data_IF_620569646527
#
_entry.id   IF_620569646527
#
_cell.length_a   1.000
_cell.length_b   1.000
_cell.length_c   1.000
_cell.angle_alpha   90.00
_cell.angle_beta   90.00
_cell.angle_gamma   90.00
#
_symmetry.space_group_name_H-M   'P 1'
#
loop_
_entity.id
_entity.type
_entity.pdbx_description
1 polymer ?
#
# COMPACT_ATOMS: atom_id res chain seq x y z
N UNK A 1 -8.01 -27.21 12.85
CA UNK A 1 -8.60 -25.84 13.40
C UNK A 1 -8.84 -25.05 12.19
N UNK A 2 -10.13 -24.92 12.08
CA UNK A 2 -10.59 -24.46 10.47
C UNK A 2 -10.37 -22.90 10.57
N UNK A 3 -9.50 -22.24 10.09
CA UNK A 3 -9.45 -20.59 10.72
C UNK A 3 -10.57 -20.40 9.71
N UNK A 4 -11.63 -19.56 9.98
CA UNK A 4 -12.59 -19.07 8.80
C UNK A 4 -11.83 -17.85 8.59
N UNK A 5 -11.94 -17.84 7.15
CA UNK A 5 -11.30 -16.46 6.31
C UNK A 5 -12.47 -15.80 6.19
N UNK A 6 -12.18 -14.62 7.16
CA UNK A 6 -13.40 -12.94 7.77
C UNK A 6 -13.06 -12.18 6.27
N UNK A 7 -13.79 -12.02 5.78
CA UNK A 7 -13.82 -10.92 4.38
C UNK A 7 -12.76 -10.04 4.88
N UNK A 8 -11.36 -9.68 4.33
CA UNK A 8 -10.53 -8.90 4.38
C UNK A 8 -10.69 -7.44 3.44
N UNK A 9 -12.10 -6.93 3.67
CA UNK A 9 -12.22 -6.11 2.91
C UNK A 9 -12.62 -4.61 3.48
N UNK A 10 -11.92 -3.53 3.58
CA UNK A 10 -11.76 -2.40 3.81
C UNK A 10 -10.56 -1.22 4.35
N UNK A 11 -9.39 -2.29 4.63
CA UNK A 11 -8.30 -1.69 5.09
C UNK A 11 -7.54 -1.20 3.90
N UNK A 12 -7.43 -1.30 2.68
CA UNK A 12 -7.04 -0.23 1.42
C UNK A 12 -6.88 0.72 1.03
N UNK A 13 -8.23 1.54 1.87
CA UNK A 13 -8.71 2.73 1.81
C UNK A 13 -8.02 3.67 3.08
N UNK A 14 -7.85 3.35 4.21
CA UNK A 14 -7.64 3.95 5.45
C UNK A 14 -5.90 4.88 5.20
N UNK A 15 -5.23 3.95 4.87
CA UNK A 15 -3.82 4.98 4.93
C UNK A 15 -3.49 6.17 3.68
N UNK A 16 -4.52 6.07 2.54
CA UNK A 16 -4.82 7.22 1.64
C UNK A 16 -5.52 7.84 1.88
N UNK A 17 -6.52 7.74 3.19
CA UNK A 17 -7.33 8.97 3.57
C UNK A 17 -6.41 10.01 4.43
N UNK A 18 -5.77 9.45 5.53
CA UNK A 18 -4.75 10.19 6.46
C UNK A 18 -3.55 11.16 5.43
N UNK A 19 -3.05 10.36 4.81
CA UNK A 19 -1.95 10.76 4.08
C UNK A 19 -2.50 12.40 3.50
N UNK A 20 -3.74 12.23 2.59
CA UNK A 20 -4.23 13.11 1.85
C UNK A 20 -4.67 14.43 2.65
N UNK A 21 -5.14 14.12 4.21
CA UNK A 21 -5.53 14.45 5.26
C UNK A 21 -4.08 15.49 6.05
N UNK A 22 -2.75 14.67 6.06
CA UNK A 22 -1.89 15.39 6.20
C UNK A 22 -1.28 16.07 5.09
N UNK A 23 -1.49 16.41 3.74
CA UNK A 23 -0.94 16.84 2.71
C UNK A 23 -1.95 18.15 2.72
N UNK A 24 -3.10 18.04 3.43
CA UNK A 24 -3.83 19.45 3.28
C UNK A 24 -3.54 20.35 4.88
N UNK A 25 -3.58 19.25 6.04
CA UNK A 25 -3.25 20.59 7.11
C UNK A 25 -2.18 21.13 7.11
N UNK A 26 -1.06 20.65 6.14
CA UNK A 26 0.22 21.62 6.14
C UNK A 26 0.20 22.89 5.23
N UNK A 27 0.08 23.82 6.34
CA UNK A 27 0.60 25.36 5.49
C UNK A 27 2.37 25.36 4.79
N UNK A 28 2.06 24.83 3.49
CA UNK A 28 3.44 24.78 3.00
C UNK A 28 3.80 26.11 1.94
N UNK A 29 4.63 27.22 2.65
CA UNK A 29 5.37 27.97 1.88
C UNK A 29 6.39 27.06 0.41
N UNK A 30 6.57 27.93 -0.24
CA UNK A 30 7.75 27.28 -1.23
C UNK A 30 8.86 27.74 -0.57
N UNK A 31 9.43 25.67 -0.60
CA UNK A 31 10.72 25.64 -0.21
C UNK A 31 11.74 26.69 -0.73
N UNK A 32 12.43 27.14 -0.32
CA UNK A 32 13.99 27.68 -1.21
C UNK A 32 14.51 26.52 -1.86
N UNK A 33 15.19 27.21 -3.35
CA UNK A 33 15.98 25.82 -3.81
C UNK A 33 17.05 25.08 -2.83
N UNK A 34 17.35 23.82 -3.07
CA UNK A 34 18.77 23.54 -2.18
C UNK A 34 20.13 23.75 -2.93
N UNK A 35 21.02 24.56 -1.88
CA UNK A 35 22.13 25.02 -2.79
C UNK A 35 23.15 24.31 -1.91
N UNK A 36 22.92 23.89 -0.32
CA UNK A 36 24.01 22.74 -0.09
C UNK A 36 23.60 21.41 0.76
N UNK A 37 24.44 20.65 0.92
CA UNK A 37 23.73 19.60 1.99
C UNK A 37 23.51 19.78 3.49
N UNK A 38 23.81 20.62 3.97
CA UNK A 38 23.35 21.16 5.43
C UNK A 38 21.82 21.93 5.04
N UNK A 39 21.30 22.58 4.21
CA UNK A 39 19.60 23.08 3.88
C UNK A 39 19.00 21.54 3.48
N UNK A 40 19.81 20.67 2.96
CA UNK A 40 19.18 19.06 3.09
C UNK A 40 18.63 19.01 4.30
N UNK A 41 19.89 18.41 5.44
CA UNK A 41 19.59 18.32 6.84
C UNK A 41 18.89 18.86 7.75
N UNK A 42 19.07 19.89 7.46
CA UNK A 42 17.84 20.96 8.32
C UNK A 42 16.55 20.97 7.86
N UNK A 43 16.28 21.08 6.47
CA UNK A 43 14.83 20.52 6.29
C UNK A 43 14.51 19.02 6.39
N UNK A 44 15.25 18.05 6.47
CA UNK A 44 15.15 16.63 6.58
C UNK A 44 14.63 16.70 8.58
N UNK A 45 15.28 17.59 9.26
CA UNK A 45 15.24 17.77 10.49
C UNK A 45 13.82 18.75 11.10
N UNK A 46 12.68 18.74 10.13
CA UNK A 46 11.80 20.05 9.86
C UNK A 46 10.23 18.75 10.69
N UNK A 47 10.16 19.48 11.49
CA UNK A 47 8.89 18.88 12.28
C UNK A 47 7.76 18.01 11.38
N UNK A 48 7.39 18.66 10.38
CA UNK A 48 6.53 18.13 9.26
C UNK A 48 7.30 17.04 8.47
N UNK A 49 8.15 16.80 7.96
CA UNK A 49 9.25 16.12 7.97
C UNK A 49 9.12 14.99 8.90
N UNK A 50 9.56 15.18 9.81
CA UNK A 50 9.73 14.24 11.27
C UNK A 50 8.17 13.66 11.16
N UNK A 51 7.33 14.34 11.18
CA UNK A 51 6.21 13.83 11.47
C UNK A 51 5.67 12.65 10.16
N UNK A 52 6.15 12.79 9.01
CA UNK A 52 5.45 12.03 7.96
C UNK A 52 6.25 10.80 8.20
N UNK A 53 7.83 11.09 8.31
CA UNK A 53 9.10 9.86 8.97
C UNK A 53 8.14 8.82 9.96
N UNK A 54 7.67 9.49 10.94
CA UNK A 54 7.11 9.01 12.17
C UNK A 54 5.90 8.13 12.21
N UNK A 55 5.24 8.73 10.74
CA UNK A 55 3.47 7.95 10.16
C UNK A 55 4.20 6.42 9.64
N UNK A 56 4.90 6.50 8.58
CA UNK A 56 5.42 5.42 8.06
C UNK A 56 6.22 4.52 8.59
N UNK A 57 6.50 5.03 9.31
CA UNK A 57 7.53 4.08 10.45
C UNK A 57 6.58 3.43 11.16
N UNK A 58 5.44 4.03 11.87
CA UNK A 58 4.10 3.79 12.73
C UNK A 58 3.33 2.50 11.43
N UNK A 59 3.23 2.96 10.78
CA UNK A 59 2.67 2.16 9.77
C UNK A 59 3.06 0.55 9.30
N UNK A 60 4.44 0.60 9.38
CA UNK A 60 5.04 -0.22 9.27
C UNK A 60 5.28 -1.46 10.60
N UNK A 61 5.31 -0.73 11.78
CA UNK A 61 5.25 -1.40 12.64
C UNK A 61 4.01 -2.64 12.65
N UNK A 62 2.94 -1.25 12.23
CA UNK A 62 1.42 -1.98 12.66
C UNK A 62 1.56 -2.80 11.28
N UNK A 63 2.20 -3.14 10.29
CA UNK A 63 1.52 -3.83 9.42
C UNK A 63 2.23 -5.35 10.27
N UNK A 64 3.59 -5.35 10.52
CA UNK A 64 4.43 -6.19 10.92
C UNK A 64 3.93 -6.73 12.35
N UNK A 65 2.78 -6.54 13.05
CA UNK A 65 2.11 -6.59 14.35
C UNK A 65 1.08 -7.19 14.08
N UNK A 66 0.18 -6.39 13.12
CA UNK A 66 -1.34 -6.43 12.95
C UNK A 66 -2.13 -7.31 11.71
N UNK A 67 -1.47 -7.00 10.39
CA UNK A 67 -1.56 -7.69 9.26
C UNK A 67 -0.67 -8.55 8.83
N UNK A 68 0.26 -8.83 8.26
CA UNK A 68 1.14 -9.76 7.98
C UNK A 68 2.83 -9.20 7.56
N UNK A 69 4.02 -9.95 7.96
CA UNK A 69 5.25 -9.91 8.00
C UNK A 69 5.46 -9.14 6.54
N UNK A 70 4.94 -9.23 5.57
CA UNK A 70 5.19 -9.31 4.38
C UNK A 70 4.74 -8.06 3.46
N UNK A 71 3.68 -7.84 4.35
CA UNK A 71 2.79 -6.02 4.06
C UNK A 71 3.75 -5.04 4.91
N UNK A 72 4.51 -5.67 6.20
CA UNK A 72 5.39 -4.72 6.67
C UNK A 72 6.57 -4.72 5.53
N UNK A 73 7.30 -5.52 5.00
CA UNK A 73 8.27 -5.51 4.29
C UNK A 73 8.27 -4.71 3.16
N UNK A 74 7.07 -4.73 2.62
CA UNK A 74 6.17 -4.11 2.12
C UNK A 74 6.05 -2.31 1.95
N UNK A 75 5.69 -1.77 2.93
CA UNK A 75 5.33 -0.86 3.58
C UNK A 75 6.91 0.24 3.70
N UNK A 76 7.83 -0.65 4.26
CA UNK A 76 9.59 -0.51 4.86
C UNK A 76 10.26 -0.65 3.40
N UNK A 77 10.00 -1.05 2.22
CA UNK A 77 10.41 -1.07 1.23
C UNK A 77 10.23 0.29 0.40
N UNK A 78 8.74 0.19 0.25
CA UNK A 78 8.03 1.61 -0.10
C UNK A 78 8.78 2.98 0.60
N UNK A 79 8.53 2.96 1.94
CA UNK A 79 9.51 3.86 2.59
C UNK A 79 10.88 4.12 2.34
N UNK A 80 11.68 3.31 2.32
CA UNK A 80 13.23 3.57 1.86
C UNK A 80 12.96 3.76 0.29
N UNK A 81 12.27 3.79 -0.69
CA UNK A 81 12.01 4.23 -1.96
C UNK A 81 11.42 5.61 -1.96
N UNK A 82 10.81 5.79 -0.94
CA UNK A 82 10.37 7.28 -0.86
C UNK A 82 11.49 8.33 -0.17
N UNK A 83 12.29 7.65 0.84
CA UNK A 83 13.50 8.65 1.31
C UNK A 83 14.57 8.85 0.05
N UNK A 84 15.14 7.37 -0.91
CA UNK A 84 15.69 7.56 -2.07
C UNK A 84 14.95 8.73 -3.10
N UNK A 85 13.93 8.72 -3.20
CA UNK A 85 13.31 9.61 -4.02
C UNK A 85 13.69 11.24 -3.54
N UNK A 86 13.66 11.79 -2.78
CA UNK A 86 13.76 12.45 -1.96
C UNK A 86 15.67 12.90 -1.88
N UNK A 87 16.79 12.41 -1.51
CA UNK A 87 17.95 12.04 -2.47
C UNK A 87 18.48 12.23 -4.01
N UNK A 88 17.41 11.98 -4.68
CA UNK A 88 17.39 11.93 -6.27
C UNK A 88 16.76 12.79 -6.47
N UNK A 89 16.33 13.87 -6.00
CA UNK A 89 15.58 14.96 -6.18
C UNK A 89 16.66 16.10 -5.75
N UNK A 90 17.33 16.17 -4.33
CA UNK A 90 18.36 16.97 -4.11
C UNK A 90 19.91 16.79 -4.95
N UNK A 91 20.11 15.31 -5.35
CA UNK A 91 21.48 15.43 -6.10
C UNK A 91 20.40 16.14 -7.83
N UNK A 92 19.37 16.36 -7.79
CA UNK A 92 19.43 16.66 -9.13
C UNK A 92 19.41 18.29 -9.19
N UNK A 93 18.35 18.51 -8.29
CA UNK A 93 18.69 20.32 -8.05
C UNK A 93 20.04 20.97 -7.87
N UNK A 94 20.97 20.34 -6.71
CA UNK A 94 22.37 21.25 -7.05
C UNK A 94 23.33 20.66 -8.15
N UNK A 95 22.70 19.52 -8.31
CA UNK A 95 23.61 19.17 -10.50
C UNK A 95 23.27 20.37 -11.31
N UNK A 96 21.84 20.87 -11.14
CA UNK A 96 21.57 21.97 -11.91
C UNK A 96 22.03 23.25 -11.56
N UNK A 97 22.30 23.48 -10.50
CA UNK A 97 22.87 24.64 -9.59
C UNK A 97 24.82 24.83 -9.32
N UNK A 98 25.36 23.76 -9.40
CA UNK A 98 26.57 23.81 -9.05
C UNK A 98 27.40 23.62 -10.49
N UNK A 99 26.55 22.66 -11.62
CA UNK A 99 27.12 22.40 -12.77
C UNK A 99 28.45 21.27 -12.53
N UNK A 100 28.85 20.86 -11.85
CA UNK A 100 29.47 19.90 -11.09
C UNK A 100 29.53 18.64 -10.54
N UNK A 101 29.96 17.64 -9.73
CA UNK A 101 30.37 16.72 -9.16
C UNK A 101 31.34 17.53 -8.42
N UNK A 102 30.10 17.83 -6.87
CA UNK A 102 31.35 18.16 -5.57
C UNK A 102 31.37 16.91 -5.13
N UNK A 103 32.24 17.14 -3.62
CA UNK A 103 32.01 16.58 -2.61
C UNK A 103 30.86 15.98 -1.86
N UNK A 104 29.50 16.82 -2.08
CA UNK A 104 28.73 16.60 -1.62
C UNK A 104 27.48 15.67 -1.94
N UNK A 105 27.57 16.07 -3.29
CA UNK A 105 26.88 15.11 -4.16
C UNK A 105 26.95 13.26 -4.24
N UNK A 106 28.60 13.58 -4.02
CA UNK A 106 29.21 11.96 -3.81
C UNK A 106 28.57 11.34 -2.53
N UNK A 107 28.49 12.37 -1.67
CA UNK A 107 27.96 11.61 -0.64
C UNK A 107 26.19 11.32 -0.15
N UNK A 108 25.81 12.35 -0.85
CA UNK A 108 24.21 12.26 -1.46
C UNK A 108 23.73 10.95 -2.05
N UNK A 109 24.78 10.62 -2.88
CA UNK A 109 25.24 9.70 -4.12
C UNK A 109 24.93 8.27 -3.16
N UNK A 110 25.58 8.15 -2.47
CA UNK A 110 25.95 6.79 -1.56
C UNK A 110 25.11 6.34 -0.57
N UNK A 111 24.27 7.59 -0.24
CA UNK A 111 23.03 7.58 0.48
C UNK A 111 21.58 6.87 0.35
N UNK A 112 21.73 7.53 -1.74
CA UNK A 112 20.86 6.91 -2.41
C UNK A 112 21.02 5.52 -2.48
N UNK A 113 22.39 5.33 -3.02
CA UNK A 113 22.48 3.85 -2.91
C UNK A 113 22.33 2.88 -2.21
N UNK A 114 22.19 3.47 -0.89
CA UNK A 114 22.40 2.65 -0.11
C UNK A 114 20.48 2.25 0.32
N UNK A 115 19.77 3.41 0.05
CA UNK A 115 18.38 3.09 -0.04
C UNK A 115 17.84 2.68 -1.06
N UNK A 116 18.77 2.43 -2.00
CA UNK A 116 17.51 1.42 -3.27
C UNK A 116 18.76 0.22 -2.95
N UNK A 117 19.49 0.10 -2.15
CA UNK A 117 19.97 -1.05 -2.05
C UNK A 117 18.97 -2.06 -0.98
N UNK A 118 18.80 -1.13 0.40
CA UNK A 118 17.85 -1.99 1.20
C UNK A 118 16.41 -1.65 0.59
N UNK A 119 16.00 -0.74 -0.25
CA UNK A 119 14.18 -0.85 -0.91
C UNK A 119 14.44 -2.25 -1.86
N UNK A 120 15.16 -2.53 -1.99
CA UNK A 120 15.38 -4.14 -3.22
C UNK A 120 15.44 -4.76 -2.37
N UNK A 121 16.11 -4.82 -1.21
CA UNK A 121 16.16 -6.16 -0.07
C UNK A 121 15.04 -6.05 0.47
N UNK A 122 14.06 -5.26 0.98
CA UNK A 122 12.53 -5.47 1.62
C UNK A 122 12.01 -5.74 -0.02
N UNK A 123 11.74 -5.19 -1.22
CA UNK A 123 11.14 -5.41 -1.83
C UNK A 123 11.16 -7.24 -2.33
N UNK A 124 12.26 -7.74 -1.73
CA UNK A 124 12.46 -9.34 -2.60
C UNK A 124 12.18 -9.91 -1.02
N UNK A 125 11.99 -9.89 0.67
CA UNK A 125 11.40 -10.10 1.31
C UNK A 125 9.85 -10.28 1.26
N UNK A 126 9.40 -9.46 0.48
CA UNK A 126 7.73 -8.91 0.59
C UNK A 126 7.62 -9.64 -0.61
N UNK A 127 8.46 -9.61 -1.40
CA UNK A 127 7.58 -11.16 -2.90
C UNK A 127 7.66 -12.08 -2.43
N UNK A 128 8.65 -12.82 -1.38
CA UNK A 128 7.95 -14.05 -0.85
C UNK A 128 6.66 -14.44 -0.66
N UNK A 129 5.62 -13.44 -0.60
CA UNK A 129 4.45 -13.60 -0.48
C UNK A 129 3.97 -13.75 -1.72
N UNK A 130 2.03 -14.33 -1.85
CA UNK A 130 1.44 -13.85 -3.53
C UNK A 130 1.72 -12.75 -4.13
N UNK A 131 2.52 -13.27 -4.91
CA UNK A 131 2.91 -11.82 -6.29
C UNK A 131 1.61 -10.91 -6.13
N UNK A 132 0.42 -11.37 -6.30
CA UNK A 132 -0.20 -10.71 -6.86
C UNK A 132 -1.38 -9.58 -6.15
N UNK A 133 -0.85 -10.10 -4.95
CA UNK A 133 -0.97 -8.82 -3.97
C UNK A 133 -0.16 -7.63 -3.49
N UNK A 134 1.05 -8.15 -3.73
CA UNK A 134 2.10 -7.35 -3.24
C UNK A 134 2.42 -6.55 -4.81
N UNK A 135 2.61 -7.05 -5.88
CA UNK A 135 2.61 -6.21 -7.07
C UNK A 135 1.88 -5.26 -7.32
N UNK A 136 0.32 -5.33 -6.80
CA UNK A 136 -0.21 -4.28 -6.82
C UNK A 136 -0.71 -3.39 -6.02
N UNK A 137 0.05 -3.43 -4.60
CA UNK A 137 0.34 -2.40 -3.48
C UNK A 137 1.14 -1.72 -3.26
N UNK A 138 2.36 -2.52 -3.72
CA UNK A 138 3.80 -1.54 -3.82
C UNK A 138 3.79 -0.70 -4.13
N UNK A 139 3.56 -0.40 -5.81
CA UNK A 139 3.53 0.90 -6.43
C UNK A 139 2.81 2.01 -6.20
N UNK A 140 1.52 1.59 -5.14
CA UNK A 140 0.36 2.56 -5.14
C UNK A 140 1.08 2.80 -3.71
N UNK A 141 1.78 2.34 -2.50
CA UNK A 141 2.63 2.64 -1.33
C UNK A 141 4.00 3.57 -1.73
N UNK A 142 4.68 2.88 -2.93
CA UNK A 142 5.72 4.02 -3.63
C UNK A 142 5.04 5.30 -3.69
N UNK A 143 4.35 5.19 -4.59
CA UNK A 143 3.94 6.70 -4.90
C UNK A 143 3.65 7.84 -3.59
N UNK A 144 2.67 6.86 -2.66
CA UNK A 144 2.41 7.76 -1.25
C UNK A 144 3.61 7.80 -0.60
N UNK A 145 4.75 7.55 -0.45
CA UNK A 145 5.80 7.88 0.12
C UNK A 145 6.33 8.77 -0.72
N UNK A 146 6.71 8.91 -1.93
CA UNK A 146 7.20 10.33 -2.36
C UNK A 146 6.31 11.25 -2.20
N UNK A 147 5.20 11.49 -2.42
CA UNK A 147 4.35 12.22 -2.45
C UNK A 147 4.30 12.77 -1.04
N UNK A 148 4.10 11.90 0.10
CA UNK A 148 3.89 12.06 1.38
C UNK A 148 4.97 12.78 1.78
N UNK A 149 6.47 12.07 1.50
CA UNK A 149 7.88 13.03 2.04
C UNK A 149 8.35 14.06 1.38
N UNK A 150 7.83 13.96 0.29
CA UNK A 150 8.40 14.54 -0.89
C UNK A 150 7.56 16.30 -0.20
N UNK A 151 6.56 16.30 -0.50
CA UNK A 151 5.41 17.77 -0.26
C UNK A 151 6.02 18.76 0.76
N UNK A 152 6.37 18.06 2.17
CA UNK A 152 6.63 18.84 3.54
C UNK A 152 8.57 18.61 3.28
N UNK A 153 9.36 18.17 2.26
CA UNK A 153 10.59 18.18 2.67
C UNK A 153 10.60 19.22 1.11
N UNK A 154 9.91 19.67 0.17
CA UNK A 154 10.53 20.48 -0.67
C UNK A 154 9.15 21.61 -0.85
N UNK A 155 8.65 21.69 -0.12
CA UNK A 155 7.13 23.05 0.25
C UNK A 155 6.48 22.98 -1.25
N UNK A 156 6.49 21.52 -1.46
CA UNK A 156 5.72 21.38 -2.83
C UNK A 156 4.18 21.05 -2.57
N UNK A 157 3.24 22.14 -3.14
CA UNK A 157 1.95 22.42 -2.58
C UNK A 157 1.63 21.39 -3.63
N UNK A 158 0.54 20.40 -2.85
CA UNK A 158 -0.40 19.18 -3.74
C UNK A 158 -1.83 19.98 -3.63
N UNK A 159 -1.85 20.58 -4.84
CA UNK A 159 -3.20 21.09 -5.20
C UNK A 159 -4.12 20.31 -5.01
N UNK A 160 -4.86 20.22 -4.01
CA UNK A 160 -6.73 18.91 -3.84
C UNK A 160 -7.24 20.01 -4.45
N UNK A 161 -7.02 19.28 -5.94
CA UNK A 161 -7.77 19.48 -7.12
C UNK A 161 -8.68 18.19 -7.27
N UNK A 162 -10.44 18.25 -7.39
CA UNK A 162 -11.23 17.53 -7.93
C UNK A 162 -10.79 16.22 -8.39
N UNK A 163 -10.26 16.15 -9.51
CA UNK A 163 -9.35 15.32 -10.51
C UNK A 163 -8.30 15.02 -9.43
N UNK A 164 -7.47 14.96 -8.64
CA UNK A 164 -6.24 14.54 -7.48
C UNK A 164 -7.27 13.60 -6.69
N UNK A 165 -8.33 14.23 -6.11
CA UNK A 165 -9.22 12.90 -5.48
C UNK A 165 -9.72 12.44 -5.98
N UNK A 166 -10.49 12.04 -7.95
CA UNK A 166 -10.94 11.09 -8.47
C UNK A 166 -9.61 9.98 -8.94
N UNK A 167 -8.66 11.00 -8.91
CA UNK A 167 -7.71 9.93 -9.66
C UNK A 167 -7.28 9.11 -8.28
N UNK A 168 -7.20 9.94 -6.66
CA UNK A 168 -6.67 8.96 -5.71
C UNK A 168 -7.96 7.51 -5.46
N UNK A 169 -9.02 8.28 -5.86
CA UNK A 169 -10.64 7.12 -5.79
C UNK A 169 -9.95 5.90 -6.53
N UNK A 170 -9.78 6.67 -7.99
CA UNK A 170 -9.26 5.16 -8.86
C UNK A 170 -8.29 4.54 -8.82
N UNK A 171 -7.13 5.02 -8.41
CA UNK A 171 -6.09 4.20 -8.06
C UNK A 171 -6.13 3.06 -7.04
N UNK A 172 -7.12 3.05 -5.95
CA UNK A 172 -7.34 1.69 -5.25
C UNK A 172 -8.16 1.11 -6.38
N UNK A 173 -8.91 1.75 -6.85
CA UNK A 173 -10.00 0.63 -8.02
C UNK A 173 -9.41 -0.43 -8.94
N UNK A 174 -8.56 0.79 -9.57
CA UNK A 174 -7.46 -0.09 -10.66
C UNK A 174 -6.40 -0.80 -10.06
N UNK A 175 -5.87 -0.65 -9.14
CA UNK A 175 -4.76 -1.66 -8.18
C UNK A 175 -5.96 -3.13 -7.93
N UNK A 176 -7.00 -2.79 -7.48
CA UNK A 176 -8.29 -4.10 -6.93
C UNK A 176 -8.87 -4.83 -8.14
N UNK A 177 -8.47 -4.47 -9.35
CA UNK A 177 -9.32 -4.68 -10.36
C UNK A 177 -7.89 -5.68 -11.50
N UNK A 178 -6.68 -4.54 -11.30
CA UNK A 178 -5.68 -5.49 -11.57
C UNK A 178 -4.72 -6.60 -10.69
N UNK A 179 -5.80 -7.07 -9.30
CA UNK A 179 -5.25 -8.23 -8.06
C UNK A 179 -6.42 -9.30 -8.58
N UNK A 180 -7.49 -8.65 -9.61
CA UNK A 180 -8.42 -10.08 -9.91
C UNK A 180 -7.93 -10.64 -10.94
N UNK A 181 -7.06 -11.53 -10.64
CA UNK A 181 -6.39 -12.97 -11.69
C UNK A 181 -7.89 -13.26 -12.37
N UNK A 182 -7.16 -13.86 -13.48
CA UNK A 182 -8.24 -15.09 -14.21
C UNK A 182 -8.44 -16.38 -13.19
N UNK A 183 -7.45 -16.81 -12.65
CA UNK A 183 -7.43 -17.70 -11.89
C UNK A 183 -8.65 -17.78 -10.28
N UNK A 184 -7.82 -16.64 -9.93
CA UNK A 184 -8.93 -15.81 -8.68
C UNK A 184 -10.28 -15.69 -9.34
N UNK A 185 -10.81 -15.15 -10.43
CA UNK A 185 -12.49 -15.08 -10.74
C UNK A 185 -12.84 -16.89 -10.84
N UNK A 186 -12.04 -17.54 -11.48
CA UNK A 186 -12.14 -19.05 -11.31
C UNK A 186 -12.84 -19.59 -10.16
N UNK A 187 -11.34 -19.51 -9.58
CA UNK A 187 -12.20 -19.90 -7.91
C UNK A 187 -13.07 -19.62 -7.32
N UNK A 188 -13.55 -17.97 -7.03
CA UNK A 188 -14.38 -17.63 -6.71
C UNK A 188 -16.01 -18.41 -7.49
N UNK A 189 -16.43 -17.85 -8.88
CA UNK A 189 -16.84 -19.22 -9.47
C UNK A 189 -17.23 -20.31 -9.17
N UNK A 190 -16.07 -20.74 -9.41
CA UNK A 190 -16.22 -22.62 -8.69
C UNK A 190 -16.90 -22.89 -6.97
N UNK A 191 -16.35 -21.76 -6.19
CA UNK A 191 -17.19 -21.44 -5.04
C UNK A 191 -18.45 -21.24 -5.12
N UNK A 192 -18.71 -20.01 -5.89
CA UNK A 192 -20.14 -19.80 -5.85
C UNK A 192 -21.04 -21.01 -6.11
N UNK A 193 -20.17 -21.29 -7.18
CA UNK A 193 -21.27 -22.70 -7.94
C UNK A 193 -21.70 -23.78 -6.80
N UNK A 194 -20.63 -24.17 -6.23
CA UNK A 194 -20.40 -25.15 -5.21
C UNK A 194 -21.32 -24.45 -3.99
N UNK A 195 -21.85 -23.49 -3.91
CA UNK A 195 -22.65 -22.79 -2.72
C UNK A 195 -23.84 -22.93 -2.98
N UNK A 196 -24.42 -22.62 -4.42
CA UNK A 196 -25.07 -22.64 -5.22
C UNK A 196 -26.15 -24.20 -5.16
N UNK A 197 -24.77 -25.04 -5.39
CA UNK A 197 -25.26 -26.94 -5.71
C UNK A 197 -25.15 -27.55 -4.62
N UNK A 198 -24.65 -27.44 -3.17
CA UNK A 198 -24.97 -27.45 -1.86
C UNK A 198 -26.20 -27.23 -1.26
N UNK A 199 -26.32 -25.69 -1.39
CA UNK A 199 -28.03 -25.61 -1.11
C UNK A 199 -28.95 -26.31 -1.66
N UNK A 200 -29.01 -26.17 -3.10
CA UNK A 200 -29.39 -27.13 -3.51
C UNK A 200 -29.83 -28.66 -3.11
N UNK A 201 -28.54 -29.15 -2.61
CA UNK A 201 -28.61 -31.00 -2.44
C UNK A 201 -29.24 -31.12 -0.85
N UNK A 202 -28.74 -30.53 0.24
CA UNK A 202 -29.59 -30.13 1.53
C UNK A 202 -30.97 -30.01 1.16
N UNK A 203 -31.27 -29.05 0.44
CA UNK A 203 -33.23 -28.91 -0.01
C UNK A 203 -33.76 -30.18 -0.86
N UNK A 204 -33.02 -31.01 -1.25
CA UNK A 204 -33.44 -32.22 -1.86
C UNK A 204 -33.32 -32.96 -0.92
N UNK A 205 -32.52 -33.59 -0.07
CA UNK A 205 -32.23 -34.20 1.31
C UNK A 205 -33.46 -33.69 2.07
N UNK A 206 -33.42 -32.96 2.17
CA UNK A 206 -34.73 -31.76 3.61
C UNK A 206 -36.08 -32.88 2.74
N UNK A 207 -36.29 -32.50 1.75
CA UNK A 207 -37.63 -33.21 0.75
C UNK A 207 -37.63 -34.38 0.86
N UNK A 208 -36.77 -35.09 0.75
CA UNK A 208 -36.51 -36.64 0.51
C UNK A 208 -36.98 -37.35 1.90
N UNK A 209 -36.44 -37.04 3.24
CA UNK A 209 -36.57 -37.12 4.54
C UNK A 209 -37.89 -36.95 4.76
N UNK A 210 -38.60 -35.92 4.48
CA UNK A 210 -40.52 -35.51 4.97
C UNK A 210 -41.27 -36.42 4.26
N UNK A 211 -40.86 -36.77 2.83
CA UNK A 211 -41.23 -38.18 1.86
C UNK A 211 -40.95 -39.15 2.61
N UNK A 212 -39.83 -39.80 3.24
CA UNK A 212 -39.84 -41.02 3.93
C UNK A 212 -40.29 -41.17 5.31
N UNK A 213 -40.53 -40.20 5.97
CA UNK A 213 -41.69 -39.57 7.05
C UNK A 213 -43.47 -39.95 7.13
N UNK A 214 -44.02 -39.63 5.71
CA UNK A 214 -45.23 -40.03 5.68
C UNK A 214 -45.25 -41.40 5.32
N UNK A 215 -44.86 -42.35 5.17
CA UNK A 215 -45.08 -43.84 4.81
C UNK A 215 -44.99 -44.43 5.99
N UNK A 216 -44.28 -44.23 7.36
CA UNK A 216 -44.53 -44.92 7.95
C UNK A 216 -45.57 -44.69 8.79
N UNK A 217 -46.60 -43.80 8.96
CA UNK A 217 -47.52 -43.95 9.72
C UNK A 217 -48.90 -44.04 9.07
N UNK A 218 -48.63 -45.13 7.97
CA UNK A 218 -49.99 -46.07 7.28
C UNK A 218 -49.95 -47.43 7.34
N UNK A 219 -49.22 -47.83 8.79
CA UNK A 219 -49.06 -49.15 8.82
C UNK A 219 -49.49 -49.60 10.48
N UNK A 220 -50.74 -49.26 10.58
CA UNK A 220 -50.89 -49.58 12.16
C UNK A 220 -52.51 -49.54 12.24
N UNK A 221 -52.99 -50.68 11.96
CA UNK A 221 -54.40 -51.37 11.67
C UNK A 221 -54.55 -52.29 12.87
#
# INVERSE_FOLDING_TARGET
MKTCDAPRCGWDTVPNVVSVALLGATKQEKAEPLTSIEDFWHRWLQPQVLAVHCFWLCSTVLCFVGISEQNGFAVLSAYFDGVQFLFTRTIAAMLETTGSMDAALVRLSVFKAFCALTAIHWQQAALGADLTSIGTVLPLLQNLTEASLGAPFFGDRVKVTPALLAALAVAPLSVWLLAQTPERRRLSMLRARRASTGASLDEALCRSSKAQGLDTKRGTI
#
